data_IF_091664804947
#
_entry.id   IF_091664804947
#
_cell.length_a   1.000
_cell.length_b   1.000
_cell.length_c   1.000
_cell.angle_alpha   90.00
_cell.angle_beta   90.00
_cell.angle_gamma   90.00
#
_symmetry.space_group_name_H-M   'P 1'
#
loop_
_entity.id
_entity.type
_entity.pdbx_description
1 polymer ?
#
# COMPACT_ATOMS: atom_id res chain seq x y z
N UNK A 1 -50.93 0.90 37.80
CA UNK A 1 -49.60 0.11 36.87
C UNK A 1 -49.15 -0.81 38.05
N UNK A 2 -49.78 -2.20 37.70
CA UNK A 2 -48.61 -3.49 38.78
C UNK A 2 -46.96 -3.08 38.45
N UNK A 3 -46.52 -3.94 39.42
CA UNK A 3 -44.56 -3.51 39.45
C UNK A 3 -43.76 -4.14 38.44
N UNK A 4 -44.87 -5.49 38.06
CA UNK A 4 -44.14 -6.05 36.88
C UNK A 4 -44.18 -5.28 35.69
N UNK A 5 -45.17 -4.05 35.58
CA UNK A 5 -45.30 -3.34 34.52
C UNK A 5 -43.74 -2.20 34.36
N UNK A 6 -43.75 -1.99 35.39
CA UNK A 6 -42.82 -0.81 35.48
C UNK A 6 -41.12 -1.82 35.42
N UNK A 7 -41.32 -3.02 35.86
CA UNK A 7 -39.89 -3.91 35.68
C UNK A 7 -40.00 -4.08 34.31
N UNK A 8 -41.23 -4.50 33.37
CA UNK A 8 -40.95 -4.92 32.01
C UNK A 8 -40.41 -3.52 31.43
N UNK A 9 -41.11 -2.26 31.57
CA UNK A 9 -40.77 -0.97 31.18
C UNK A 9 -39.72 -0.98 31.11
N UNK A 10 -38.62 -0.17 32.25
CA UNK A 10 -37.39 -0.21 32.65
C UNK A 10 -36.25 -1.20 31.72
N UNK A 11 -36.79 -2.49 31.62
CA UNK A 11 -36.15 -3.50 30.65
C UNK A 11 -36.06 -3.43 29.45
N UNK A 12 -37.14 -2.79 29.03
CA UNK A 12 -37.34 -2.50 27.69
C UNK A 12 -36.39 -1.02 26.72
N UNK A 13 -36.47 -0.15 27.96
CA UNK A 13 -35.93 0.60 27.71
C UNK A 13 -34.06 0.84 28.10
N UNK A 14 -33.87 -0.08 28.82
CA UNK A 14 -32.52 -0.83 28.88
C UNK A 14 -31.73 -1.59 27.77
N UNK A 15 -32.99 -2.11 27.01
CA UNK A 15 -32.45 -2.75 25.68
C UNK A 15 -31.88 -1.85 24.72
N UNK A 16 -33.46 -1.02 24.72
CA UNK A 16 -33.07 0.39 23.45
C UNK A 16 -32.04 1.21 23.51
N UNK A 17 -31.85 1.46 25.06
CA UNK A 17 -30.31 2.36 25.34
C UNK A 17 -29.16 1.51 24.90
N UNK A 18 -28.51 0.26 25.38
CA UNK A 18 -28.12 -0.61 24.43
C UNK A 18 -28.02 -0.52 23.23
N UNK A 19 -28.64 -1.06 22.57
CA UNK A 19 -29.11 -1.10 20.67
C UNK A 19 -28.54 0.16 20.23
N UNK A 20 -28.97 1.42 21.06
CA UNK A 20 -28.69 2.70 20.41
C UNK A 20 -27.22 3.07 20.63
N UNK A 21 -26.68 2.40 21.89
CA UNK A 21 -25.38 2.89 22.31
C UNK A 21 -24.47 2.01 21.39
N UNK A 22 -24.87 0.67 20.77
CA UNK A 22 -24.50 -0.28 19.96
C UNK A 22 -24.35 0.08 18.62
N UNK A 23 -25.31 0.90 18.22
CA UNK A 23 -25.26 1.71 16.72
C UNK A 23 -24.43 2.62 17.03
N UNK A 24 -24.11 3.48 17.59
CA UNK A 24 -23.73 4.61 17.97
C UNK A 24 -21.93 4.59 17.64
N UNK A 25 -21.53 3.06 18.58
CA UNK A 25 -20.20 2.71 18.48
C UNK A 25 -19.93 1.90 17.79
N UNK A 26 -20.61 1.12 16.59
CA UNK A 26 -20.31 0.56 14.94
C UNK A 26 -19.30 2.26 14.19
N UNK A 27 -18.18 1.95 13.49
CA UNK A 27 -17.50 2.58 12.99
C UNK A 27 -18.42 3.10 11.93
N UNK A 28 -18.76 4.56 11.64
CA UNK A 28 -19.36 5.03 10.86
C UNK A 28 -18.81 5.02 9.37
N UNK A 29 -17.41 4.40 9.67
CA UNK A 29 -16.57 4.27 8.22
C UNK A 29 -17.14 3.51 7.16
N UNK A 30 -18.08 2.24 7.72
CA UNK A 30 -18.92 1.81 6.54
C UNK A 30 -19.52 2.45 5.85
N UNK A 31 -20.02 2.92 5.64
CA UNK A 31 -21.61 3.83 5.50
C UNK A 31 -20.74 4.61 4.26
N UNK A 32 -19.74 5.06 4.48
CA UNK A 32 -18.93 6.38 2.94
C UNK A 32 -17.36 5.79 3.47
N UNK A 33 -17.33 4.66 2.22
CA UNK A 33 -15.76 3.93 2.42
C UNK A 33 -15.18 5.83 2.06
N UNK A 34 -14.15 6.10 2.69
CA UNK A 34 -13.65 7.22 2.50
C UNK A 34 -12.07 6.62 1.62
N UNK A 35 -12.24 4.98 0.94
CA UNK A 35 -10.83 4.30 0.54
C UNK A 35 -11.45 4.04 -0.48
N UNK A 36 -10.62 3.80 -1.53
CA UNK A 36 -10.90 3.19 -2.69
C UNK A 36 -9.76 1.98 -2.92
N UNK A 37 -10.18 0.93 -3.67
CA UNK A 37 -9.53 -0.49 -4.03
C UNK A 37 -8.59 -0.16 -5.02
N UNK A 38 -7.31 -0.27 -5.26
CA UNK A 38 -6.31 -0.51 -5.96
C UNK A 38 -5.64 -2.29 -6.03
N UNK A 39 -5.15 -2.86 -7.10
CA UNK A 39 -4.66 -4.05 -7.14
C UNK A 39 -3.62 -3.91 -7.81
N UNK A 40 -2.26 -4.16 -6.79
CA UNK A 40 -1.12 -4.10 -7.24
C UNK A 40 -0.55 -5.62 -7.14
N UNK A 41 0.19 -6.01 -8.78
CA UNK A 41 0.94 -7.18 -9.42
C UNK A 41 2.30 -7.65 -9.12
N UNK A 42 2.44 -8.06 -8.07
CA UNK A 42 4.27 -8.02 -7.86
C UNK A 42 4.32 -9.50 -8.00
N UNK A 43 6.00 -10.22 -8.35
CA UNK A 43 6.27 -11.00 -8.74
C UNK A 43 6.92 -11.74 -7.23
N UNK A 44 7.04 -11.02 -6.35
CA UNK A 44 7.22 -11.60 -4.78
C UNK A 44 6.65 -10.98 -4.13
N UNK A 45 6.03 -10.91 -3.07
CA UNK A 45 5.03 -10.20 -2.01
C UNK A 45 6.03 -9.76 -0.93
N UNK A 46 7.64 -10.68 -1.23
CA UNK A 46 8.85 -9.86 -0.26
C UNK A 46 8.06 -10.38 1.47
N UNK A 47 7.16 -11.23 1.87
CA UNK A 47 6.71 -11.51 3.25
C UNK A 47 5.94 -9.99 4.03
N UNK A 48 5.66 -9.32 2.74
CA UNK A 48 4.28 -8.26 3.44
C UNK A 48 3.31 -8.81 3.94
N UNK A 49 2.63 -8.16 5.38
CA UNK A 49 1.35 -8.86 5.86
C UNK A 49 0.20 -7.71 5.30
N UNK A 50 -0.69 -8.10 5.38
CA UNK A 50 -1.68 -7.04 6.02
C UNK A 50 -2.08 -6.66 6.78
N UNK A 51 -2.47 -5.50 6.70
CA UNK A 51 -2.19 -4.27 7.35
C UNK A 51 -1.01 -3.04 7.52
N UNK A 52 -0.12 -3.73 6.71
CA UNK A 52 0.95 -2.88 6.20
C UNK A 52 0.57 -1.67 5.36
N UNK A 53 1.49 -0.59 5.96
CA UNK A 53 0.97 1.02 5.16
C UNK A 53 1.85 1.22 4.02
N UNK A 54 0.54 2.12 2.92
CA UNK A 54 0.87 2.07 1.53
C UNK A 54 1.48 3.81 1.63
N UNK A 55 2.55 3.99 1.34
CA UNK A 55 3.11 5.59 1.43
C UNK A 55 3.47 5.96 0.22
N UNK A 56 3.09 7.23 -0.36
CA UNK A 56 3.07 8.06 -1.18
C UNK A 56 4.09 8.63 -0.93
N UNK A 57 5.03 9.63 -1.52
CA UNK A 57 6.19 10.18 -1.54
C UNK A 57 6.32 10.41 0.27
N UNK A 58 6.66 9.39 1.01
CA UNK A 58 6.28 9.17 2.16
C UNK A 58 5.73 9.37 3.36
N UNK A 59 4.46 10.29 2.74
CA UNK A 59 3.19 9.94 3.36
C UNK A 59 2.56 9.02 3.41
N UNK A 60 1.54 8.32 4.23
CA UNK A 60 0.49 7.30 4.82
C UNK A 60 -0.64 7.62 3.69
N UNK A 61 -0.92 7.46 2.65
CA UNK A 61 -2.42 7.09 1.94
C UNK A 61 -2.99 6.00 1.84
N UNK A 62 -2.64 4.74 2.75
CA UNK A 62 -3.60 3.52 2.57
C UNK A 62 -2.83 2.48 3.33
N UNK A 63 -3.56 1.40 3.40
CA UNK A 63 -3.26 0.00 3.90
C UNK A 63 -3.61 -0.69 2.56
N UNK A 64 -2.70 -2.15 3.15
CA UNK A 64 -2.64 -3.51 2.46
C UNK A 64 -3.75 -4.29 3.15
N UNK A 65 -5.29 -4.75 2.45
CA UNK A 65 -6.32 -5.21 3.14
C UNK A 65 -5.92 -6.59 2.96
N UNK A 66 -5.49 -7.18 1.90
CA UNK A 66 -5.65 -9.01 1.48
C UNK A 66 -4.25 -8.87 0.80
N UNK A 67 -3.87 -10.08 0.35
CA UNK A 67 -2.88 -10.68 -0.42
C UNK A 67 -3.49 -11.97 -1.08
N UNK A 68 -3.28 -12.15 -2.32
CA UNK A 68 -3.95 -13.27 -3.48
C UNK A 68 -2.66 -13.69 -3.78
N UNK A 69 -2.91 -14.96 -4.12
CA UNK A 69 -1.93 -15.78 -5.64
C UNK A 69 -2.52 -15.65 -6.33
N UNK A 70 -3.01 -15.45 -7.78
CA UNK A 70 -3.45 -15.36 -9.23
C UNK A 70 -1.65 -15.39 -10.30
N UNK A 71 -2.08 -16.40 -10.96
CA UNK A 71 -1.27 -16.78 -11.99
C UNK A 71 0.76 -17.28 -11.50
N UNK A 72 0.57 -17.38 -10.28
CA UNK A 72 1.85 -17.56 -9.52
C UNK A 72 2.62 -16.24 -9.00
N UNK A 73 1.65 -14.94 -9.18
CA UNK A 73 1.74 -13.92 -8.91
C UNK A 73 1.31 -13.35 -7.64
N UNK A 74 2.21 -12.38 -6.75
CA UNK A 74 1.14 -11.74 -5.52
C UNK A 74 0.64 -11.03 -6.12
N UNK A 75 -1.07 -10.64 -5.47
CA UNK A 75 -1.73 -9.36 -6.07
C UNK A 75 -1.94 -9.24 -4.20
N UNK A 76 -1.60 -7.56 -4.42
CA UNK A 76 -1.37 -6.89 -3.35
C UNK A 76 -3.12 -5.84 -3.70
N UNK A 77 -4.37 -6.58 -2.13
CA UNK A 77 -5.59 -5.38 -2.60
C UNK A 77 -5.24 -4.39 -1.68
N UNK A 78 -5.19 -3.19 -2.27
CA UNK A 78 -4.87 -1.89 -1.20
C UNK A 78 -5.92 -1.00 -1.19
N UNK A 79 -5.90 -1.01 -0.27
CA UNK A 79 -7.05 0.46 -0.18
C UNK A 79 -6.27 1.81 0.28
N UNK A 80 -6.82 2.74 -0.58
CA UNK A 80 -6.21 3.98 -0.65
C UNK A 80 -6.96 5.35 -0.72
N UNK A 81 -6.52 6.20 0.56
CA UNK A 81 -7.65 7.35 0.68
C UNK A 81 -8.08 7.98 -0.14
N UNK A 82 -9.20 8.41 -0.99
CA UNK A 82 -10.00 9.62 -1.33
C UNK A 82 -8.87 10.68 -2.13
N UNK A 83 -8.44 11.21 -0.97
CA UNK A 83 -8.09 12.62 -0.67
C UNK A 83 -6.59 11.65 -1.38
N UNK A 84 -5.70 10.87 -1.53
CA UNK A 84 -4.85 10.84 -2.03
C UNK A 84 -5.06 10.57 -3.44
N UNK A 85 -4.31 11.81 -4.34
CA UNK A 85 -3.91 11.63 -5.60
C UNK A 85 -2.53 11.39 -6.18
N UNK A 86 -2.91 10.08 -6.76
CA UNK A 86 -1.65 9.50 -7.44
C UNK A 86 -2.07 9.49 -8.71
N UNK A 87 -0.54 9.81 -9.78
CA UNK A 87 -0.56 9.11 -10.76
C UNK A 87 -1.34 8.20 -11.66
N UNK A 88 -1.09 7.67 -12.50
CA UNK A 88 -1.86 6.78 -13.50
C UNK A 88 -0.85 5.70 -13.60
N UNK A 89 0.90 6.25 -13.74
CA UNK A 89 1.33 6.13 -14.23
C UNK A 89 3.06 5.93 -13.08
N UNK A 90 2.47 6.23 -11.73
CA UNK A 90 3.48 5.87 -10.63
C UNK A 90 3.85 4.57 -10.21
N UNK A 91 4.95 4.76 -9.79
CA UNK A 91 5.32 3.81 -9.60
C UNK A 91 5.30 2.70 -8.32
N UNK A 92 5.02 1.75 -8.27
CA UNK A 92 4.82 0.29 -6.90
C UNK A 92 6.07 -0.18 -6.87
N UNK A 93 6.24 -0.33 -5.65
CA UNK A 93 7.40 -1.28 -5.12
C UNK A 93 6.96 -1.79 -3.69
N UNK A 94 7.37 -2.84 -3.34
CA UNK A 94 7.83 -3.14 -1.85
C UNK A 94 8.86 -2.98 -1.28
N UNK A 95 9.03 -2.52 0.10
CA UNK A 95 10.22 -2.07 0.82
C UNK A 95 10.53 -2.37 2.32
N UNK A 96 11.32 -2.07 2.75
CA UNK A 96 11.47 -2.31 4.06
C UNK A 96 12.02 -0.99 4.91
N UNK A 97 11.47 -0.70 5.83
CA UNK A 97 11.86 0.24 6.93
C UNK A 97 13.64 0.58 7.20
N UNK A 98 14.25 0.97 6.66
CA UNK A 98 15.73 0.34 7.06
C UNK A 98 16.41 -1.06 6.78
N UNK A 99 17.17 -1.15 8.30
CA UNK A 99 17.67 -2.65 7.81
C UNK A 99 16.78 -3.80 8.84
N UNK A 100 16.14 -3.25 9.55
CA UNK A 100 15.20 -4.08 10.65
C UNK A 100 13.81 -3.23 10.74
N UNK A 101 12.80 -3.11 9.84
CA UNK A 101 11.87 -2.32 10.03
C UNK A 101 10.96 -3.03 9.20
N UNK A 102 9.56 -2.38 9.69
CA UNK A 102 8.01 -2.99 8.45
C UNK A 102 8.12 -3.02 7.25
N UNK A 103 7.70 -3.69 6.81
CA UNK A 103 7.81 -3.64 4.99
C UNK A 103 6.48 -3.18 4.50
N UNK A 104 6.62 -2.46 3.76
CA UNK A 104 5.41 -1.31 3.41
C UNK A 104 5.34 -1.24 1.72
N UNK A 105 4.16 -0.95 1.24
CA UNK A 105 3.99 -0.33 -0.19
C UNK A 105 4.39 0.74 -0.50
N UNK A 106 5.42 1.31 -1.34
CA UNK A 106 5.81 2.31 -1.90
C UNK A 106 5.49 3.06 -2.28
N UNK A 107 4.81 3.65 -3.24
CA UNK A 107 4.50 4.54 -4.71
C UNK A 107 5.41 5.59 -4.56
N UNK A 108 5.69 5.67 -5.78
CA UNK A 108 6.81 7.08 -6.31
C UNK A 108 7.16 7.22 -7.47
N UNK A 109 7.05 8.67 -8.09
CA UNK A 109 7.21 8.93 -9.18
C UNK A 109 5.65 9.21 -9.63
N UNK A 110 5.49 9.36 -11.20
CA UNK A 110 4.39 9.41 -11.79
C UNK A 110 4.17 11.04 -12.03
N UNK A 111 3.46 11.41 -13.29
CA UNK A 111 2.95 12.95 -13.44
C UNK A 111 1.65 12.37 -13.87
N UNK A 112 0.64 14.06 -13.09
CA UNK A 112 -0.66 14.25 -12.99
C UNK A 112 -0.75 14.63 -14.31
N UNK A 113 -0.59 14.81 -15.38
CA UNK A 113 -0.89 15.08 -16.94
C UNK A 113 -1.08 13.71 -17.78
N UNK A 114 -0.73 12.60 -16.65
CA UNK A 114 -0.60 11.07 -17.43
C UNK A 114 -2.33 10.61 -16.67
N UNK A 115 -3.20 11.42 -15.94
CA UNK A 115 -3.93 11.22 -15.28
C UNK A 115 -3.82 10.42 -13.65
N UNK A 116 -5.46 10.37 -13.24
CA UNK A 116 -5.01 9.77 -11.73
C UNK A 116 -5.63 8.36 -11.95
N UNK A 117 -4.74 8.01 -10.72
CA UNK A 117 -5.42 6.37 -11.07
C UNK A 117 -6.41 6.20 -10.37
N UNK A 118 -7.41 5.48 -11.41
CA UNK A 118 -8.78 4.97 -11.05
C UNK A 118 -8.95 4.26 -9.89
N UNK A 119 -10.09 3.79 -9.21
CA UNK A 119 -10.81 2.85 -8.31
C UNK A 119 -11.01 1.49 -8.82
N UNK A 120 -10.39 0.85 -8.62
CA UNK A 120 -10.25 -0.70 -9.04
C UNK A 120 -9.20 -0.80 -10.15
N UNK A 121 -8.16 -0.08 -9.99
CA UNK A 121 -7.21 -0.67 -11.06
C UNK A 121 -6.58 -1.16 -10.53
N UNK A 122 -5.89 -2.01 -11.80
CA UNK A 122 -4.94 -3.15 -11.61
C UNK A 122 -3.21 -2.43 -11.91
N UNK A 123 -2.38 -2.28 -11.14
CA UNK A 123 -1.09 -1.66 -11.29
C UNK A 123 -0.10 -2.80 -11.46
N UNK A 124 0.88 -3.00 -11.84
CA UNK A 124 2.21 -4.33 -12.02
C UNK A 124 3.42 -3.18 -10.68
N UNK A 125 4.30 -4.42 -10.19
CA UNK A 125 5.38 -3.94 -9.92
C UNK A 125 6.06 -3.05 -11.05
N UNK A 126 6.94 -1.78 -10.68
CA UNK A 126 7.96 -1.19 -11.40
C UNK A 126 8.67 -1.17 -10.75
N UNK A 127 9.81 -1.48 -11.15
CA UNK A 127 11.21 -0.89 -10.45
C UNK A 127 11.60 0.14 -10.05
N UNK A 128 11.60 1.12 -9.22
CA UNK A 128 11.83 2.72 -8.88
C UNK A 128 13.29 2.75 -10.17
N UNK A 129 12.68 3.75 -10.99
CA UNK A 129 13.77 4.34 -12.18
C UNK A 129 15.10 4.74 -11.81
N UNK A 130 15.15 4.94 -10.39
CA UNK A 130 16.58 5.33 -9.71
C UNK A 130 17.30 4.69 -9.84
N UNK A 131 16.68 2.99 -9.38
CA UNK A 131 17.23 1.88 -9.37
C UNK A 131 18.09 1.25 -10.87
N UNK A 132 17.50 1.24 -11.79
CA UNK A 132 18.02 1.32 -13.00
C UNK A 132 19.25 2.17 -13.45
N UNK A 133 19.14 3.55 -13.32
CA UNK A 133 19.91 4.39 -13.46
C UNK A 133 21.23 4.19 -12.95
N UNK A 134 21.52 3.49 -11.81
CA UNK A 134 22.58 3.15 -10.60
C UNK A 134 22.94 2.01 -11.21
N UNK A 135 22.22 0.90 -11.23
CA UNK A 135 22.48 0.07 -12.13
C UNK A 135 23.96 0.20 -13.30
N UNK A 136 23.15 0.46 -14.05
CA UNK A 136 23.66 1.47 -15.55
C UNK A 136 25.04 2.17 -15.12
N UNK A 137 25.06 3.14 -14.08
CA UNK A 137 26.32 3.71 -13.68
C UNK A 137 27.14 2.75 -13.04
N UNK A 138 26.82 2.19 -12.09
CA UNK A 138 27.88 0.52 -11.93
C UNK A 138 28.25 -0.07 -13.08
N UNK A 139 27.43 -0.53 -13.52
CA UNK A 139 28.00 -1.11 -14.88
C UNK A 139 29.18 -0.65 -15.80
N UNK A 140 29.03 0.86 -15.89
CA UNK A 140 30.12 1.99 -16.73
C UNK A 140 31.34 2.03 -15.88
N UNK A 141 31.10 2.09 -14.85
CA UNK A 141 32.38 2.34 -13.35
C UNK A 141 33.06 0.55 -13.60
N UNK A 142 32.37 -0.07 -13.80
CA UNK A 142 32.78 -1.12 -14.07
C UNK A 142 33.77 -1.81 -15.23
N UNK A 143 33.43 -1.36 -16.36
CA UNK A 143 33.85 -1.43 -17.46
C UNK A 143 35.43 -0.29 -17.54
N UNK A 144 35.02 0.97 -17.04
CA UNK A 144 36.21 1.72 -16.86
C UNK A 144 36.94 1.27 -15.92
N UNK A 145 37.06 0.17 -15.06
CA UNK A 145 38.00 -0.55 -14.29
C UNK A 145 38.70 -1.20 -14.91
N UNK A 146 37.84 -1.76 -15.87
CA UNK A 146 38.13 -2.69 -16.61
C UNK A 146 39.46 -2.53 -17.53
N UNK A 147 39.07 -1.34 -18.53
CA UNK A 147 39.71 -0.92 -20.00
C UNK A 147 41.31 -0.02 -18.88
N UNK A 148 40.82 0.54 -17.98
CA UNK A 148 42.28 1.07 -17.20
C UNK A 148 43.11 -0.10 -16.69
N UNK A 149 42.25 -1.41 -15.89
CA UNK A 149 43.74 -2.63 -15.92
C UNK A 149 44.16 -3.13 -17.13
N UNK A 150 43.17 -3.17 -18.40
CA UNK A 150 44.01 -3.92 -19.47
C UNK A 150 45.21 -2.11 -19.90
N UNK A 151 44.84 -1.45 -19.43
CA UNK A 151 46.25 -0.75 -20.26
C UNK A 151 46.80 -0.33 -19.37
N UNK A 152 47.28 -1.01 -17.89
CA UNK A 152 48.36 -0.58 -17.50
C UNK A 152 49.13 -2.81 -17.73
N UNK A 153 48.54 -3.59 -17.93
CA UNK A 153 48.68 -4.34 -18.26
C UNK A 153 49.61 -4.60 -19.62
N UNK A 154 49.81 -3.63 -20.38
CA UNK A 154 50.17 -3.49 -21.86
C UNK A 154 51.33 -2.93 -21.59
N UNK A 155 52.23 -1.95 -20.54
CA UNK A 155 53.10 -1.22 -20.01
C UNK A 155 53.86 -1.64 -19.29
N UNK A 156 53.55 -3.44 -18.71
CA UNK A 156 54.62 -4.42 -18.26
C UNK A 156 55.48 -5.35 -19.51
#
# INVERSE_FOLDING_TARGET
>A
MTKETKIGMTALLLFLAIGIAALLLHPMERLFPTTFPVYAVFDDAQGITPGASVLHAGVKVGRLKAITIEEGRAVLHLEIDRKATIPKDAAFSITTSGLIGDTYVKISGGDLSAGVLASGATVTERKDPRMDVLIDKADRLMDSAEKMQQAIGQYQ
#
